data_IF_057277597583
#
_entry.id   IF_057277597583
#
_cell.length_a   1.000
_cell.length_b   1.000
_cell.length_c   1.000
_cell.angle_alpha   90.00
_cell.angle_beta   90.00
_cell.angle_gamma   90.00
#
_symmetry.space_group_name_H-M   'P 1'
#
loop_
_entity.id
_entity.type
_entity.pdbx_description
1 polymer ?
#
# COMPACT_ATOMS: atom_id res chain seq x y z
N UNK A 1 0.96 15.75 74.80
CA UNK A 1 2.33 16.88 75.00
C UNK A 1 2.28 17.99 74.28
N UNK A 2 1.96 18.98 74.85
CA UNK A 2 1.14 20.44 74.33
C UNK A 2 2.70 21.53 74.09
N UNK A 3 3.09 22.05 73.11
CA UNK A 3 3.87 22.99 73.06
C UNK A 3 3.35 24.16 71.56
N UNK A 4 2.80 25.08 72.69
CA UNK A 4 3.22 26.27 72.39
C UNK A 4 3.90 26.84 71.80
N UNK A 5 3.48 27.95 71.15
CA UNK A 5 4.77 29.00 70.25
C UNK A 5 3.75 30.11 70.01
N UNK A 6 3.66 30.99 70.85
CA UNK A 6 3.28 32.41 70.53
C UNK A 6 4.24 33.72 69.97
N UNK A 7 3.78 33.78 68.94
CA UNK A 7 4.86 35.20 68.28
C UNK A 7 3.69 36.01 68.29
N UNK A 8 4.08 36.96 68.80
CA UNK A 8 3.28 38.85 68.83
C UNK A 8 4.20 39.34 68.05
N UNK A 9 2.93 39.56 66.68
CA UNK A 9 3.62 40.81 65.68
C UNK A 9 2.85 41.28 65.84
N UNK A 10 3.74 42.86 65.86
CA UNK A 10 3.40 44.13 66.37
C UNK A 10 2.06 44.57 65.21
N UNK A 11 1.03 45.33 65.70
CA UNK A 11 -0.11 45.80 64.50
C UNK A 11 0.51 47.29 64.18
N UNK A 12 1.45 47.03 63.44
CA UNK A 12 1.72 48.50 62.29
C UNK A 12 0.51 48.97 62.25
N UNK A 13 0.12 50.39 62.54
CA UNK A 13 -1.45 51.21 62.11
C UNK A 13 -1.18 51.55 60.67
N UNK A 14 -0.99 50.97 59.82
CA UNK A 14 -1.08 51.14 58.10
C UNK A 14 -2.12 52.35 57.76
N UNK A 15 -2.03 53.42 57.96
CA UNK A 15 -2.85 53.83 57.18
C UNK A 15 -4.06 53.99 56.46
N UNK A 16 -4.94 54.45 56.14
CA UNK A 16 -5.47 53.39 55.39
C UNK A 16 -5.09 54.71 53.65
N UNK A 17 -4.92 54.04 52.63
CA UNK A 17 -4.36 55.15 51.55
C UNK A 17 -5.47 56.04 51.38
N UNK A 18 -5.89 57.40 51.20
CA UNK A 18 -6.69 58.18 50.62
C UNK A 18 -6.97 57.92 48.81
N UNK A 19 -8.15 57.59 49.02
CA UNK A 19 -8.64 57.46 47.66
C UNK A 19 -8.35 58.73 47.09
N UNK A 20 -7.64 58.56 46.15
CA UNK A 20 -7.44 60.48 45.61
C UNK A 20 -8.26 59.88 44.70
N UNK A 21 -8.95 60.82 43.90
CA UNK A 21 -10.31 60.92 42.01
C UNK A 21 -9.02 59.81 41.40
N UNK A 22 -9.75 58.75 41.07
CA UNK A 22 -9.85 57.99 39.94
C UNK A 22 -9.64 58.81 38.72
N UNK A 23 -8.07 58.80 38.32
CA UNK A 23 -7.84 59.22 36.88
C UNK A 23 -8.23 58.55 35.67
N UNK A 24 -9.29 58.84 35.23
CA UNK A 24 -9.41 58.42 33.81
C UNK A 24 -8.66 57.96 33.06
N UNK A 25 -8.23 56.58 32.80
CA UNK A 25 -7.11 56.78 31.42
C UNK A 25 -7.95 56.56 30.59
N UNK A 26 -7.88 57.32 29.63
CA UNK A 26 -8.08 57.18 27.93
C UNK A 26 -7.52 56.30 27.57
N UNK A 27 -8.21 55.04 27.04
CA UNK A 27 -7.33 54.05 26.10
C UNK A 27 -7.10 54.72 24.91
N UNK A 28 -5.79 54.59 24.41
CA UNK A 28 -5.33 55.20 23.46
C UNK A 28 -5.53 54.22 21.96
N UNK A 29 -5.88 54.86 21.15
CA UNK A 29 -6.23 54.50 20.11
C UNK A 29 -5.05 53.30 19.49
N UNK A 30 -4.15 53.94 19.65
CA UNK A 30 -2.75 52.49 19.13
C UNK A 30 -2.59 51.39 20.07
N UNK A 31 -3.16 51.45 21.02
CA UNK A 31 -3.43 49.90 22.24
C UNK A 31 -4.28 49.03 21.62
N UNK A 32 -5.81 49.93 21.67
CA UNK A 32 -6.55 49.19 20.47
C UNK A 32 -6.01 48.28 19.53
N UNK A 33 -5.27 49.00 18.48
CA UNK A 33 -5.08 48.48 17.17
C UNK A 33 -4.23 47.32 17.57
N UNK A 34 -3.57 47.48 18.60
CA UNK A 34 -2.56 46.45 18.68
C UNK A 34 -3.07 45.98 19.45
N UNK A 35 -4.13 45.54 20.17
CA UNK A 35 -4.78 44.46 20.51
C UNK A 35 -5.51 43.78 19.48
N UNK A 36 -6.37 44.45 18.81
CA UNK A 36 -7.09 43.62 17.78
C UNK A 36 -6.13 43.36 16.52
N UNK A 37 -4.79 44.22 16.15
CA UNK A 37 -3.75 42.81 15.30
C UNK A 37 -3.23 41.85 16.31
N UNK A 38 -2.88 41.81 17.47
CA UNK A 38 -2.70 40.18 18.15
C UNK A 38 -3.78 39.13 18.40
N UNK A 39 -4.90 39.93 18.35
CA UNK A 39 -6.20 39.18 18.46
C UNK A 39 -6.18 38.27 17.16
N UNK A 40 -6.36 39.20 15.85
CA UNK A 40 -6.59 38.40 14.94
C UNK A 40 -5.10 37.79 14.42
N UNK A 41 -4.10 37.72 14.49
CA UNK A 41 -2.93 36.82 14.24
C UNK A 41 -3.15 35.51 15.25
N UNK A 42 -3.70 35.42 16.11
CA UNK A 42 -4.19 34.89 17.37
C UNK A 42 -4.94 33.80 16.92
N UNK A 43 -5.93 34.48 16.61
CA UNK A 43 -7.32 33.94 15.97
C UNK A 43 -6.95 33.14 14.92
N UNK A 44 -6.18 33.54 13.87
CA UNK A 44 -5.56 33.27 12.59
C UNK A 44 -4.91 31.73 13.04
N UNK A 45 -3.38 31.70 13.74
CA UNK A 45 -2.79 30.61 13.79
C UNK A 45 -3.49 29.35 14.55
N UNK A 46 -5.21 29.60 15.67
CA UNK A 46 -5.64 28.78 15.92
C UNK A 46 -6.27 27.75 15.04
N UNK A 47 -6.96 28.73 14.35
CA UNK A 47 -7.74 28.21 12.77
C UNK A 47 -6.82 27.25 11.99
N UNK A 48 -5.10 27.78 11.64
CA UNK A 48 -4.77 27.16 10.99
C UNK A 48 -3.64 25.70 11.66
N UNK A 49 -3.81 25.50 13.15
CA UNK A 49 -3.30 24.46 14.25
C UNK A 49 -4.84 23.32 14.15
N UNK A 50 -5.98 24.42 14.10
CA UNK A 50 -6.76 23.36 13.70
C UNK A 50 -7.12 22.25 12.58
N UNK A 51 -6.52 22.93 11.74
CA UNK A 51 -7.00 22.33 10.34
C UNK A 51 -5.55 21.14 9.98
N UNK A 52 -4.33 21.53 10.09
CA UNK A 52 -3.39 20.91 10.69
C UNK A 52 -3.57 19.44 11.44
N UNK A 53 -3.96 19.99 12.83
CA UNK A 53 -4.23 19.05 13.77
C UNK A 53 -5.63 18.05 13.17
N UNK A 54 -6.75 18.01 12.45
CA UNK A 54 -7.45 17.44 12.10
C UNK A 54 -6.68 16.89 10.77
N UNK A 55 -5.85 17.06 10.11
CA UNK A 55 -5.11 16.62 8.83
C UNK A 55 -3.97 15.26 8.96
N UNK A 56 -3.44 15.80 10.48
CA UNK A 56 -2.89 14.80 10.90
C UNK A 56 -3.48 13.52 11.70
N UNK A 57 -4.38 13.62 12.24
CA UNK A 57 -5.21 13.00 13.09
C UNK A 57 -5.97 11.76 12.09
N UNK A 58 -6.63 12.42 10.87
CA UNK A 58 -6.95 11.51 9.58
C UNK A 58 -5.76 10.51 9.49
N UNK A 59 -5.07 11.13 8.87
CA UNK A 59 -3.75 10.65 8.29
C UNK A 59 -3.09 9.57 9.67
N UNK A 60 -3.35 9.41 10.79
CA UNK A 60 -2.44 8.78 11.56
C UNK A 60 -3.69 7.66 11.96
N UNK A 61 -5.00 8.00 11.91
CA UNK A 61 -6.32 6.73 11.88
C UNK A 61 -6.35 5.78 10.40
N UNK A 62 -5.86 6.44 9.26
CA UNK A 62 -5.50 5.72 8.54
C UNK A 62 -4.35 4.53 8.22
N UNK A 63 -3.11 4.89 8.93
CA UNK A 63 -2.57 4.18 8.93
C UNK A 63 -2.53 3.06 10.14
N UNK A 64 -2.98 3.68 11.11
CA UNK A 64 -3.74 2.59 12.31
C UNK A 64 -4.42 1.69 11.70
N UNK A 65 -5.55 1.89 11.14
CA UNK A 65 -6.63 1.06 10.38
C UNK A 65 -5.84 0.18 9.10
N UNK A 66 -4.58 0.65 8.22
CA UNK A 66 -3.89 -0.02 7.46
C UNK A 66 -3.20 -1.40 8.16
N UNK A 67 -2.65 -0.82 9.55
CA UNK A 67 -1.78 -1.83 10.20
C UNK A 67 -2.42 -2.91 10.60
N UNK A 68 -4.09 -2.41 11.13
CA UNK A 68 -4.96 -3.45 11.25
C UNK A 68 -5.11 -4.46 10.58
N UNK A 69 -5.80 -3.66 9.25
CA UNK A 69 -6.00 -4.62 8.51
C UNK A 69 -4.89 -5.45 7.22
N UNK A 70 -3.91 -4.65 7.82
CA UNK A 70 -2.31 -5.84 6.98
C UNK A 70 -2.01 -6.89 8.07
N UNK A 71 -1.91 -7.02 9.28
CA UNK A 71 -2.20 -8.42 10.70
C UNK A 71 -2.78 -8.83 10.15
N UNK A 72 -3.88 -8.38 10.34
CA UNK A 72 -5.25 -9.67 10.60
C UNK A 72 -5.72 -10.42 8.45
N UNK A 73 -4.83 -9.64 7.47
CA UNK A 73 -4.92 -10.12 6.46
C UNK A 73 -3.24 -11.55 6.26
N UNK A 74 -2.68 -10.92 6.58
CA UNK A 74 -0.98 -11.84 7.07
C UNK A 74 -1.58 -13.15 8.07
N UNK A 75 -2.46 -12.54 9.07
CA UNK A 75 -3.19 -13.96 9.57
C UNK A 75 -3.77 -14.79 8.85
N UNK A 76 -5.15 -14.08 8.17
CA UNK A 76 -5.68 -14.75 7.21
C UNK A 76 -5.11 -15.77 6.04
N UNK A 77 -3.83 -14.96 5.50
CA UNK A 77 -3.22 -15.74 4.58
C UNK A 77 -3.03 -17.31 4.95
N UNK A 78 -2.72 -17.34 6.34
CA UNK A 78 -1.72 -18.51 7.24
C UNK A 78 -2.79 -19.39 7.66
N UNK A 79 -4.13 -19.03 8.22
CA UNK A 79 -4.98 -19.93 8.82
C UNK A 79 -5.97 -20.28 7.65
N UNK A 80 -5.67 -19.95 6.05
CA UNK A 80 -6.32 -20.23 4.98
C UNK A 80 -5.44 -21.44 4.52
N UNK A 81 -4.30 -21.03 4.71
CA UNK A 81 -3.26 -21.68 3.98
C UNK A 81 -3.17 -21.21 2.41
N UNK A 82 -3.26 -20.14 2.19
CA UNK A 82 -3.60 -19.21 0.92
C UNK A 82 -2.66 -19.51 -0.16
N UNK A 83 -0.85 -19.84 0.46
CA UNK A 83 0.35 -20.03 -0.04
C UNK A 83 0.02 -22.15 -0.28
N UNK A 84 -0.55 -22.54 -0.60
CA UNK A 84 -0.96 -24.26 -0.88
C UNK A 84 -1.16 -24.11 -2.21
N UNK A 85 -0.22 -24.10 -3.01
CA UNK A 85 -0.89 -24.30 -4.57
C UNK A 85 -1.36 -25.31 -4.94
N UNK A 86 -1.93 -26.14 -4.62
CA UNK A 86 -3.60 -26.49 -4.71
C UNK A 86 -4.35 -26.04 -4.72
N UNK A 87 -4.83 -24.59 -3.72
CA UNK A 87 -5.42 -23.96 -3.89
C UNK A 87 -5.74 -23.00 -5.22
N UNK A 88 -4.82 -22.71 -5.94
CA UNK A 88 -4.51 -21.82 -6.94
C UNK A 88 -5.37 -22.24 -8.08
N UNK A 89 -5.79 -21.45 -8.90
CA UNK A 89 -6.43 -21.01 -9.97
C UNK A 89 -5.85 -20.02 -11.17
N UNK A 90 -6.32 -19.85 -12.22
CA UNK A 90 -5.66 -19.50 -13.37
C UNK A 90 -6.57 -18.27 -12.87
N UNK A 91 -6.94 -17.08 -13.98
CA UNK A 91 -8.27 -16.29 -14.33
C UNK A 91 -9.40 -16.88 -14.97
N UNK A 92 -8.74 -17.79 -15.92
CA UNK A 92 -9.79 -19.28 -16.96
C UNK A 92 -10.47 -19.87 -15.62
N UNK A 93 -9.84 -20.22 -14.47
CA UNK A 93 -10.52 -21.09 -13.60
C UNK A 93 -9.98 -22.12 -13.66
N UNK A 94 -8.77 -22.54 -14.66
CA UNK A 94 -7.95 -23.85 -14.56
C UNK A 94 -6.83 -24.06 -13.37
N UNK A 95 -6.65 -25.20 -12.76
CA UNK A 95 -5.46 -25.53 -11.70
C UNK A 95 -4.10 -24.68 -12.42
N UNK A 96 -3.89 -23.96 -11.57
CA UNK A 96 -1.62 -23.63 -11.99
C UNK A 96 -1.05 -24.61 -12.11
N UNK A 97 -1.30 -25.38 -10.69
CA UNK A 97 -0.32 -26.84 -11.37
C UNK A 97 -1.13 -27.68 -11.37
N UNK A 98 -0.61 -29.01 -12.13
CA UNK A 98 -1.09 -30.17 -12.64
C UNK A 98 -1.28 -30.82 -11.40
N UNK A 99 -2.27 -31.87 -11.14
CA UNK A 99 -2.63 -32.44 -10.11
C UNK A 99 -1.52 -33.26 -9.77
N UNK A 100 -0.91 -33.67 -10.84
CA UNK A 100 0.24 -35.06 -10.89
C UNK A 100 1.37 -34.62 -10.31
N UNK A 101 1.82 -33.13 -10.07
CA UNK A 101 3.55 -32.49 -10.09
C UNK A 101 2.89 -31.76 -7.99
N UNK A 102 2.59 -32.24 -7.82
CA UNK A 102 2.38 -31.41 -6.13
C UNK A 102 3.89 -31.77 -5.09
N UNK A 103 4.85 -32.62 -5.87
CA UNK A 103 6.20 -32.43 -5.13
C UNK A 103 7.24 -31.41 -6.04
N UNK A 104 6.59 -30.85 -7.07
CA UNK A 104 7.50 -29.86 -7.70
C UNK A 104 7.59 -28.54 -7.32
N UNK A 105 8.88 -28.29 -6.40
CA UNK A 105 9.34 -26.50 -6.11
C UNK A 105 8.39 -25.57 -6.86
N UNK A 106 7.63 -24.72 -5.96
CA UNK A 106 6.92 -23.90 -6.66
C UNK A 106 7.54 -23.11 -8.07
N UNK A 107 7.15 -24.04 -9.15
CA UNK A 107 7.15 -23.29 -10.59
C UNK A 107 5.53 -22.39 -10.70
N UNK A 108 5.78 -21.12 -10.66
CA UNK A 108 4.47 -20.25 -11.67
C UNK A 108 5.39 -19.11 -12.90
N UNK A 109 6.24 -20.10 -13.36
CA UNK A 109 6.51 -19.93 -14.87
C UNK A 109 5.50 -20.01 -15.90
N UNK A 110 5.44 -19.06 -16.99
CA UNK A 110 5.07 -18.72 -17.89
C UNK A 110 4.67 -19.78 -19.07
N UNK A 111 5.67 -20.55 -18.72
CA UNK A 111 5.72 -22.03 -20.36
C UNK A 111 5.49 -23.15 -19.56
N UNK A 112 5.36 -23.93 -20.81
CA UNK A 112 5.35 -25.47 -20.47
C UNK A 112 7.08 -25.57 -19.92
N UNK A 113 7.82 -25.54 -18.74
CA UNK A 113 8.56 -25.95 -18.20
C UNK A 113 8.84 -24.60 -17.21
N UNK A 114 7.67 -23.95 -16.35
CA UNK A 114 8.00 -23.32 -15.47
C UNK A 114 8.94 -23.23 -14.64
N UNK A 115 9.46 -22.71 -14.04
CA UNK A 115 11.04 -22.59 -13.27
C UNK A 115 10.63 -22.89 -11.59
N UNK A 116 11.12 -23.30 -11.19
CA UNK A 116 10.90 -23.31 -9.63
C UNK A 116 11.44 -22.04 -8.90
N UNK A 117 10.67 -21.23 -8.03
CA UNK A 117 10.99 -20.36 -7.19
C UNK A 117 10.84 -18.90 -8.09
N UNK A 118 9.69 -18.92 -9.11
CA UNK A 118 9.76 -17.42 -9.54
C UNK A 118 8.34 -16.59 -8.23
N UNK A 119 8.15 -15.46 -8.86
CA UNK A 119 7.81 -14.47 -7.36
C UNK A 119 6.42 -14.55 -8.28
N UNK A 120 5.22 -14.24 -7.30
CA UNK A 120 3.92 -14.63 -7.72
C UNK A 120 3.13 -14.02 -6.96
N UNK A 121 1.74 -13.01 -7.43
CA UNK A 121 0.77 -12.80 -6.78
C UNK A 121 -0.66 -13.17 -6.73
N UNK A 122 -1.24 -12.85 -5.10
CA UNK A 122 -2.28 -13.85 -5.24
C UNK A 122 -3.21 -12.65 -5.25
N UNK A 123 -4.25 -12.59 -5.97
CA UNK A 123 -5.11 -11.40 -6.17
C UNK A 123 -6.34 -11.67 -6.92
N UNK A 124 -7.47 -12.09 -5.93
CA UNK A 124 -8.80 -13.09 -7.02
C UNK A 124 -9.52 -11.95 -6.52
N UNK A 125 -9.64 -10.37 -6.05
CA UNK A 125 -10.39 -9.28 -5.91
C UNK A 125 -10.33 -8.45 -6.82
N UNK A 126 -9.44 -8.44 -7.35
CA UNK A 126 -9.08 -8.39 -9.34
C UNK A 126 -9.02 -8.54 -10.44
N UNK A 127 -8.65 -9.77 -10.01
CA UNK A 127 -9.22 -10.64 -11.42
C UNK A 127 -11.10 -10.85 -11.24
N UNK A 128 -11.68 -11.07 -10.59
CA UNK A 128 -12.82 -11.11 -10.27
C UNK A 128 -13.41 -10.24 -10.87
N UNK A 129 -13.39 -8.86 -10.27
CA UNK A 129 -13.79 -7.79 -10.95
C UNK A 129 -13.32 -7.62 -12.43
N UNK A 130 -11.94 -7.96 -12.86
CA UNK A 130 -11.56 -7.47 -14.02
C UNK A 130 -13.01 -8.52 -15.22
N UNK A 131 -12.84 -9.92 -14.86
CA UNK A 131 -13.63 -10.46 -15.15
C UNK A 131 -15.12 -10.45 -15.70
N UNK A 132 -15.43 -10.09 -14.03
CA UNK A 132 -17.21 -9.70 -14.46
C UNK A 132 -17.30 -8.36 -15.47
N UNK A 133 -16.64 -7.65 -15.00
CA UNK A 133 -16.50 -6.06 -16.02
C UNK A 133 -16.05 -6.48 -17.69
N UNK A 134 -15.12 -7.01 -17.97
CA UNK A 134 -14.33 -7.09 -19.13
C UNK A 134 -14.26 -8.50 -20.04
N UNK A 135 -14.96 -9.57 -18.85
CA UNK A 135 -14.57 -11.04 -19.34
C UNK A 135 -13.03 -11.84 -19.35
N UNK A 136 -12.59 -12.56 -19.85
CA UNK A 136 -11.33 -12.90 -19.43
C UNK A 136 -10.30 -12.24 -20.92
N UNK A 137 -9.64 -11.51 -19.93
CA UNK A 137 -8.34 -10.25 -21.07
C UNK A 137 -7.19 -11.22 -21.04
N UNK A 138 -6.49 -10.71 -21.80
CA UNK A 138 -4.80 -11.11 -21.85
C UNK A 138 -4.33 -10.90 -21.09
N UNK A 139 -3.11 -11.43 -20.57
CA UNK A 139 -2.53 -11.25 -19.47
C UNK A 139 -3.51 -10.72 -18.26
N UNK A 140 -4.70 -11.20 -18.28
CA UNK A 140 -4.93 -10.94 -16.29
C UNK A 140 -4.08 -11.64 -15.53
N UNK A 141 -3.37 -12.72 -16.13
CA UNK A 141 -2.73 -13.66 -15.36
C UNK A 141 -1.06 -13.41 -14.89
N UNK A 142 -0.51 -11.99 -15.26
CA UNK A 142 0.36 -11.14 -14.86
C UNK A 142 0.15 -10.29 -14.33
N UNK A 143 1.04 -9.98 -13.46
CA UNK A 143 1.08 -8.65 -12.38
C UNK A 143 2.78 -7.95 -12.52
N UNK A 144 2.35 -6.91 -12.81
CA UNK A 144 1.98 -5.56 -13.00
C UNK A 144 1.45 -6.03 -14.67
N UNK A 145 0.10 -5.26 -15.23
CA UNK A 145 -0.03 -6.15 -16.60
C UNK A 145 1.07 -5.95 -17.77
N UNK A 146 1.03 -6.79 -18.60
CA UNK A 146 2.40 -7.09 -19.21
C UNK A 146 2.46 -6.24 -19.98
N UNK A 147 3.54 -5.19 -20.84
CA UNK A 147 3.92 -5.02 -21.61
C UNK A 147 4.65 -6.32 -22.57
N UNK A 148 4.28 -6.74 -23.53
CA UNK A 148 4.93 -7.74 -24.10
C UNK A 148 6.36 -7.46 -24.62
N UNK A 149 6.94 -6.29 -24.45
CA UNK A 149 7.70 -6.26 -25.07
C UNK A 149 9.06 -6.08 -23.65
N UNK A 150 9.07 -6.11 -23.15
CA UNK A 150 10.17 -5.26 -22.11
C UNK A 150 9.95 -5.47 -20.52
N UNK A 151 8.83 -5.44 -19.86
CA UNK A 151 8.32 -5.71 -18.46
C UNK A 151 8.40 -6.78 -17.72
N UNK A 152 9.00 -6.83 -16.25
CA UNK A 152 9.31 -7.76 -15.09
C UNK A 152 7.57 -8.14 -14.84
N UNK A 153 7.40 -8.64 -14.79
CA UNK A 153 5.97 -9.27 -14.38
C UNK A 153 5.87 -10.80 -13.47
N UNK A 154 5.64 -10.71 -13.02
CA UNK A 154 5.24 -12.21 -11.76
C UNK A 154 3.96 -12.71 -12.39
N UNK A 155 3.42 -14.34 -11.78
CA UNK A 155 2.40 -14.66 -12.10
C UNK A 155 1.25 -14.22 -10.98
N UNK A 156 0.31 -14.27 -11.98
CA UNK A 156 -0.96 -13.79 -10.67
C UNK A 156 -2.27 -14.54 -10.86
N UNK A 157 -2.39 -14.86 -9.70
CA UNK A 157 -3.10 -16.19 -9.46
C UNK A 157 -4.60 -15.79 -8.47
N UNK A 158 -5.30 -16.78 -8.97
CA UNK A 158 -6.10 -16.44 -7.86
C UNK A 158 -6.99 -17.68 -6.82
N UNK A 159 -7.98 -17.91 -6.25
CA UNK A 159 -7.74 -19.11 -5.11
C UNK A 159 -9.45 -20.12 -5.73
N UNK A 160 -9.37 -21.38 -5.62
CA UNK A 160 -10.17 -22.25 -5.89
C UNK A 160 -11.45 -22.33 -5.21
N UNK A 161 -11.81 -21.37 -4.01
CA UNK A 161 -12.96 -21.16 -3.07
C UNK A 161 -13.57 -21.24 -3.92
N UNK A 162 -14.11 -20.06 -4.73
CA UNK A 162 -15.17 -19.99 -5.79
C UNK A 162 -14.58 -19.62 -7.03
N UNK A 163 -15.68 -19.94 -7.88
CA UNK A 163 -15.67 -18.98 -9.76
C UNK A 163 -14.43 -17.95 -9.92
N UNK A 164 -13.44 -17.60 -10.59
CA UNK A 164 -12.84 -16.33 -10.48
C UNK A 164 -13.54 -15.67 -10.87
N UNK A 165 -14.70 -15.43 -11.51
CA UNK A 165 -15.80 -14.50 -11.83
C UNK A 165 -16.65 -14.04 -10.40
N UNK A 166 -16.66 -14.24 -9.20
CA UNK A 166 -17.26 -14.26 -8.30
C UNK A 166 -17.07 -12.93 -7.46
N UNK A 167 -16.93 -12.01 -8.07
CA UNK A 167 -16.46 -10.83 -7.41
C UNK A 167 -16.69 -10.13 -6.26
N UNK A 168 -18.32 -10.62 -5.88
CA UNK A 168 -18.58 -10.52 -4.75
C UNK A 168 -18.38 -11.60 -3.28
N UNK A 169 -18.01 -12.30 -3.56
CA UNK A 169 -17.11 -13.50 -2.58
C UNK A 169 -15.78 -13.13 -2.63
N UNK A 170 -14.95 -13.04 -3.50
CA UNK A 170 -13.85 -12.03 -3.19
C UNK A 170 -13.72 -11.24 -2.40
N UNK A 171 -14.76 -10.09 -2.65
CA UNK A 171 -14.69 -8.78 -1.91
C UNK A 171 -15.33 -8.92 -0.59
N UNK A 172 -16.23 -9.34 -0.33
CA UNK A 172 -15.56 -10.05 1.46
C UNK A 172 -14.99 -10.64 2.16
N UNK A 173 -13.53 -10.97 1.20
CA UNK A 173 -12.77 -11.51 2.04
C UNK A 173 -11.64 -11.01 1.73
N UNK A 174 -11.33 -10.41 0.40
CA UNK A 174 -10.23 -9.00 0.60
C UNK A 174 -10.57 -8.11 0.60
N UNK A 175 -11.82 -7.60 0.77
CA UNK A 175 -12.06 -6.59 1.52
C UNK A 175 -11.83 -6.07 3.35
N UNK A 176 -11.23 -5.45 4.13
CA UNK A 176 -12.04 -5.45 5.69
C UNK A 176 -13.24 -4.43 5.87
N UNK A 177 -13.94 -5.07 6.10
CA UNK A 177 -15.09 -4.77 6.71
C UNK A 177 -15.20 -4.19 8.33
N UNK A 178 -13.77 -3.84 8.84
CA UNK A 178 -13.22 -3.55 9.80
C UNK A 178 -13.24 -1.62 9.67
N UNK A 179 -14.55 -1.29 9.39
CA UNK A 179 -15.13 0.24 9.51
C UNK A 179 -15.66 0.57 10.59
N UNK A 180 -14.85 0.24 11.98
CA UNK A 180 -15.34 1.00 13.16
C UNK A 180 -15.78 2.41 13.11
N UNK A 181 -16.99 2.19 13.08
CA UNK A 181 -17.62 3.92 13.11
C UNK A 181 -17.89 3.73 14.39
N UNK A 182 -17.32 4.83 15.19
CA UNK A 182 -17.51 5.15 16.17
C UNK A 182 -18.52 6.02 16.34
N UNK A 183 -19.82 5.51 16.76
CA UNK A 183 -20.97 6.45 16.35
C UNK A 183 -20.61 7.18 17.94
N UNK A 184 -21.00 8.95 17.70
CA UNK A 184 -21.09 10.09 18.56
C UNK A 184 -21.30 10.12 19.79
N UNK A 185 -20.27 9.70 20.85
CA UNK A 185 -20.09 9.76 22.26
C UNK A 185 -21.30 9.22 22.76
N UNK A 186 -22.42 8.76 22.82
CA UNK A 186 -23.37 8.45 23.78
C UNK A 186 -23.87 7.00 24.25
N UNK A 187 -23.08 6.15 22.87
CA UNK A 187 -23.06 4.66 23.09
C UNK A 187 -21.84 3.68 22.92
N UNK A 188 -20.49 3.91 23.54
CA UNK A 188 -19.35 3.99 23.78
C UNK A 188 -19.46 2.74 23.94
N UNK A 189 -19.82 1.40 23.69
CA UNK A 189 -19.77 0.09 23.88
C UNK A 189 -19.27 -0.73 22.18
N UNK A 190 -18.08 -1.44 22.34
CA UNK A 190 -17.87 -2.12 20.83
C UNK A 190 -18.99 -3.06 20.69
N UNK A 191 -19.98 -3.09 20.18
CA UNK A 191 -20.42 -4.56 19.67
C UNK A 191 -19.50 -5.15 19.59
N UNK A 192 -20.32 -6.55 20.17
CA UNK A 192 -18.94 -8.05 19.52
C UNK A 192 -20.05 -8.14 17.90
N UNK A 193 -19.99 -8.32 16.65
CA UNK A 193 -20.59 -8.24 15.39
C UNK A 193 -20.86 -9.35 14.78
N UNK A 194 -20.80 -10.21 15.82
CA UNK A 194 -21.65 -11.61 15.40
C UNK A 194 -21.78 -12.30 17.36
N UNK A 195 -23.50 -12.28 17.30
CA UNK A 195 -23.36 -13.35 18.63
C UNK A 195 -24.75 -14.18 17.81
N UNK A 196 -24.52 -14.97 17.15
CA UNK A 196 -26.21 -16.15 17.05
C UNK A 196 -26.68 -16.93 18.57
N UNK A 197 -27.54 -16.47 18.81
CA UNK A 197 -28.29 -17.13 20.09
C UNK A 197 -29.12 -18.21 19.28
N UNK A 198 -28.56 -19.24 18.93
CA UNK A 198 -29.22 -20.81 18.00
C UNK A 198 -28.02 -21.11 16.96
N UNK A 199 -28.44 -22.66 17.07
CA UNK A 199 -27.74 -23.68 17.07
C UNK A 199 -27.52 -23.85 15.04
N UNK A 200 -28.45 -23.20 14.32
CA UNK A 200 -28.86 -23.10 13.20
C UNK A 200 -27.80 -22.47 12.36
N UNK A 201 -26.73 -22.87 11.24
CA UNK A 201 -25.77 -22.42 10.37
C UNK A 201 -26.59 -21.61 9.84
N UNK A 202 -25.82 -19.95 10.56
CA UNK A 202 -26.39 -18.70 9.94
C UNK A 202 -25.83 -18.58 8.28
N UNK A 203 -26.94 -18.45 7.30
CA UNK A 203 -26.67 -17.73 5.98
C UNK A 203 -25.76 -16.66 6.09
N UNK A 204 -24.99 -16.41 4.95
CA UNK A 204 -23.90 -15.37 5.17
C UNK A 204 -24.68 -13.92 5.05
N UNK A 205 -24.64 -12.94 5.88
CA UNK A 205 -25.74 -11.52 5.82
C UNK A 205 -25.54 -10.87 4.42
N UNK A 206 -26.25 -10.91 3.75
CA UNK A 206 -26.74 -10.14 2.25
C UNK A 206 -26.49 -9.06 2.48
N UNK A 207 -25.65 -8.62 1.20
CA UNK A 207 -25.09 -7.08 1.08
C UNK A 207 -25.98 -6.26 1.40
N UNK A 208 -25.74 -5.38 1.57
CA UNK A 208 -26.58 -3.68 1.49
C UNK A 208 -27.93 -3.76 0.33
N UNK A 209 -27.88 -4.61 -0.45
CA UNK A 209 -28.46 -4.34 -1.23
C UNK A 209 -29.12 -6.11 -1.86
N UNK A 210 -29.31 -6.92 -1.25
CA UNK A 210 -29.65 -8.30 -1.21
C UNK A 210 -30.64 -8.01 0.06
N UNK A 211 -30.85 -7.22 0.65
CA UNK A 211 -31.68 -7.51 1.59
C UNK A 211 -32.86 -7.17 1.60
N UNK A 212 -34.47 -8.28 1.89
CA UNK A 212 -35.51 -7.12 1.81
C UNK A 212 -36.15 -6.13 2.76
N UNK A 213 -36.99 -5.32 2.16
CA UNK A 213 -37.57 -4.19 2.78
C UNK A 213 -37.63 -4.57 4.33
N UNK A 214 -36.74 -4.83 5.45
CA UNK A 214 -36.63 -4.14 6.89
C UNK A 214 -35.38 -3.62 7.26
N UNK A 215 -35.41 -2.96 8.23
CA UNK A 215 -34.16 -2.23 8.81
C UNK A 215 -33.08 -2.91 8.84
N UNK A 216 -32.06 -3.47 8.23
CA UNK A 216 -31.15 -4.43 8.03
C UNK A 216 -30.40 -3.45 9.75
N UNK A 217 -29.14 -4.49 10.47
CA UNK A 217 -28.72 -4.20 11.21
C UNK A 217 -27.34 -4.47 10.19
N UNK A 218 -26.90 -2.94 9.52
CA UNK A 218 -26.28 -2.52 8.50
C UNK A 218 -24.75 -3.13 9.68
N UNK A 219 -23.80 -3.44 8.75
CA UNK A 219 -22.37 -2.94 9.05
C UNK A 219 -21.93 -2.41 8.72
N UNK A 220 -22.09 -0.80 9.15
CA UNK A 220 -21.74 0.37 8.50
C UNK A 220 -20.55 0.22 8.18
N UNK A 221 -19.90 -0.58 7.29
CA UNK A 221 -18.28 -1.06 6.57
C UNK A 221 -18.07 -0.07 5.51
N UNK A 222 -17.59 0.72 5.62
CA UNK A 222 -17.47 1.32 3.78
C UNK A 222 -16.81 1.10 2.89
N UNK A 223 -16.13 -0.67 3.15
CA UNK A 223 -14.83 -1.41 2.16
C UNK A 223 -14.09 -0.77 1.53
N UNK A 224 -13.54 0.66 2.03
CA UNK A 224 -12.56 1.02 1.57
C UNK A 224 -11.14 0.25 1.81
N UNK A 225 -10.64 -0.36 2.72
CA UNK A 225 -9.68 -1.23 2.67
C UNK A 225 -10.15 -2.50 1.78
N UNK A 226 -8.99 -2.77 0.98
CA UNK A 226 -8.74 -4.27 0.41
C UNK A 226 -7.25 -4.72 0.28
N UNK A 227 -6.97 -5.81 -0.11
CA UNK A 227 -5.55 -6.03 0.13
C UNK A 227 -5.23 -7.36 -1.15
N UNK A 228 -4.24 -7.53 -1.30
CA UNK A 228 -3.55 -8.51 -2.41
C UNK A 228 -2.52 -9.31 -1.72
N UNK A 229 -1.72 -10.81 -1.77
CA UNK A 229 -0.73 -10.79 -1.78
C UNK A 229 0.80 -10.64 -2.75
N UNK A 230 1.55 -10.52 -2.34
CA UNK A 230 3.31 -10.96 -3.35
C UNK A 230 3.83 -11.91 -2.46
N UNK A 231 4.55 -12.95 -3.01
CA UNK A 231 5.41 -13.71 -2.83
C UNK A 231 6.52 -13.84 -3.79
N UNK A 232 7.34 -13.27 -3.29
CA UNK A 232 8.59 -13.00 -3.44
C UNK A 232 9.69 -14.02 -2.90
N UNK A 233 10.46 -14.75 -3.50
CA UNK A 233 12.00 -15.40 -3.60
C UNK A 233 12.76 -14.50 -2.92
N UNK A 234 13.31 -14.99 -1.54
CA UNK A 234 14.60 -13.74 -1.08
C UNK A 234 15.63 -14.12 -1.80
N UNK A 235 15.90 -13.84 -2.43
CA UNK A 235 17.66 -13.95 -3.06
C UNK A 235 18.62 -14.45 -2.07
N UNK A 236 19.44 -15.29 -1.98
CA UNK A 236 20.53 -16.05 -1.13
C UNK A 236 21.29 -16.52 -2.00
N UNK A 237 22.89 -15.88 -2.70
CA UNK A 237 24.09 -16.66 -3.26
C UNK A 237 23.35 -17.78 -2.61
N UNK A 238 23.76 -18.72 -3.55
CA UNK A 238 23.71 -20.29 -3.88
C UNK A 238 23.22 -20.90 -3.25
N UNK A 239 22.05 -20.83 -3.39
CA UNK A 239 20.78 -21.12 -2.09
C UNK A 239 20.03 -21.82 -3.53
N UNK A 240 19.80 -22.70 -3.70
CA UNK A 240 19.26 -23.60 -4.68
C UNK A 240 17.36 -23.26 -4.49
N UNK A 241 16.85 -22.92 -5.65
CA UNK A 241 15.40 -21.93 -5.31
C UNK A 241 14.37 -22.82 -4.61
N UNK A 242 14.56 -24.61 -4.66
CA UNK A 242 13.71 -25.36 -3.98
C UNK A 242 14.38 -25.51 -2.26
N UNK A 243 14.95 -24.39 -1.70
CA UNK A 243 15.24 -24.10 -0.38
C UNK A 243 15.00 -22.89 0.04
N UNK A 244 14.90 -21.75 -1.20
CA UNK A 244 14.70 -20.81 -0.54
C UNK A 244 13.27 -20.04 0.07
N UNK A 245 13.81 -19.32 0.97
CA UNK A 245 12.78 -18.20 1.74
C UNK A 245 12.35 -17.42 0.89
N UNK A 246 10.58 -17.51 1.15
CA UNK A 246 10.26 -16.24 0.62
C UNK A 246 9.41 -15.38 1.84
N UNK A 247 9.66 -14.02 1.06
CA UNK A 247 9.24 -12.83 1.47
C UNK A 247 7.67 -12.76 1.22
N UNK A 248 6.85 -12.73 1.97
CA UNK A 248 5.44 -13.01 1.68
C UNK A 248 5.18 -11.60 2.14
N UNK A 249 4.34 -10.25 1.46
CA UNK A 249 3.70 -9.33 1.31
C UNK A 249 2.18 -9.09 1.60
N UNK A 250 1.50 -8.76 2.68
CA UNK A 250 0.39 -8.34 2.35
C UNK A 250 0.57 -6.60 1.80
N UNK A 251 -0.32 -6.23 0.86
CA UNK A 251 -0.05 -5.18 0.14
C UNK A 251 -2.14 -4.79 0.47
N UNK A 252 -1.81 -3.88 1.36
CA UNK A 252 -2.97 -2.90 1.65
C UNK A 252 -3.22 -1.59 0.80
N UNK A 253 -4.32 -1.47 0.24
CA UNK A 253 -4.99 -0.82 -0.38
C UNK A 253 -5.99 0.05 0.40
N UNK A 254 -6.40 1.60 0.25
CA UNK A 254 -7.33 2.21 0.56
C UNK A 254 -7.95 2.95 -0.42
N UNK A 255 -9.78 2.71 -1.01
CA UNK A 255 -9.86 2.62 -2.27
C UNK A 255 -9.36 2.72 -3.56
N UNK A 256 -9.01 0.87 -3.97
CA UNK A 256 -8.24 0.43 -4.29
C UNK A 256 -8.81 0.30 -5.70
N UNK A 257 -7.68 1.17 -6.66
CA UNK A 257 -8.71 1.30 -7.98
C UNK A 257 -8.20 -0.13 -8.99
N UNK A 258 -9.20 -0.61 -9.44
CA UNK A 258 -9.57 -1.71 -10.41
C UNK A 258 -9.54 -1.30 -11.50
N UNK A 259 -9.60 -0.31 -12.22
CA UNK A 259 -9.28 0.19 -13.57
C UNK A 259 -8.57 -0.98 -14.57
N UNK A 260 -9.07 -1.39 -15.84
CA UNK A 260 -8.13 -2.00 -16.89
C UNK A 260 -7.15 -1.54 -17.49
N UNK A 261 -6.52 -2.02 -17.59
CA UNK A 261 -5.05 -1.49 -18.43
C UNK A 261 -5.96 -0.51 -19.54
N UNK A 262 -6.60 -1.49 -20.46
CA UNK A 262 -7.16 -1.12 -22.02
C UNK A 262 -8.36 -0.50 -21.63
N UNK A 263 -8.66 0.57 -20.43
CA UNK A 263 -9.75 1.10 -19.82
C UNK A 263 -9.60 2.72 -20.72
N UNK A 264 -10.59 2.83 -21.73
CA UNK A 264 -10.58 4.28 -22.55
C UNK A 264 -10.72 5.20 -21.80
N UNK A 265 -11.72 5.31 -20.67
CA UNK A 265 -11.77 6.27 -19.79
C UNK A 265 -10.60 6.54 -18.90
N UNK A 266 -9.88 5.68 -18.85
CA UNK A 266 -8.74 6.00 -17.55
C UNK A 266 -7.68 6.87 -17.92
N UNK A 267 -7.45 7.94 -17.51
CA UNK A 267 -6.10 8.45 -17.47
C UNK A 267 -4.33 7.85 -17.75
N UNK A 268 -4.69 7.05 -16.38
CA UNK A 268 -3.74 5.86 -16.54
C UNK A 268 -4.22 4.79 -16.07
N UNK A 269 -4.08 3.29 -16.12
CA UNK A 269 -4.17 1.94 -15.64
C UNK A 269 -3.78 2.07 -13.97
N UNK A 270 -4.67 1.12 -13.40
CA UNK A 270 -4.79 0.79 -11.89
C UNK A 270 -3.29 0.35 -11.98
N UNK A 271 -2.44 -0.54 -12.52
CA UNK A 271 -1.34 -0.85 -12.22
C UNK A 271 -0.19 -0.73 -13.39
N UNK A 272 0.76 0.17 -13.35
CA UNK A 272 1.78 1.22 -14.13
C UNK A 272 3.11 0.57 -13.87
N UNK A 273 3.88 0.41 -14.78
CA UNK A 273 5.54 0.50 -14.70
C UNK A 273 6.21 1.78 -15.31
N UNK A 274 7.18 1.56 -14.60
CA UNK A 274 8.12 2.70 -14.84
C UNK A 274 9.78 2.75 -15.10
N UNK A 275 10.48 2.33 -16.06
CA UNK A 275 12.09 2.34 -15.30
C UNK A 275 12.80 3.56 -14.32
N UNK A 276 13.30 2.60 -13.39
CA UNK A 276 13.43 3.19 -12.69
C UNK A 276 15.62 3.45 -12.62
N UNK A 277 16.04 4.68 -12.27
CA UNK A 277 17.61 4.68 -12.36
C UNK A 277 17.64 5.22 -10.89
N UNK A 278 18.66 4.35 -10.00
CA UNK A 278 18.83 5.25 -8.91
C UNK A 278 20.13 5.49 -9.32
N UNK A 279 19.65 6.85 -8.46
CA UNK A 279 21.10 8.19 -8.00
C UNK A 279 22.13 8.26 -7.46
N UNK A 280 22.49 7.35 -6.40
CA UNK A 280 23.24 6.45 -5.16
C UNK A 280 23.28 4.97 -5.56
N UNK A 281 23.81 4.53 -4.44
CA UNK A 281 24.24 3.31 -4.50
C UNK A 281 23.15 1.89 -4.01
N UNK A 282 21.88 2.70 -3.85
CA UNK A 282 20.55 1.86 -3.54
C UNK A 282 20.54 1.12 -1.86
N UNK A 283 21.27 1.95 -0.92
CA UNK A 283 21.30 1.33 -0.10
C UNK A 283 20.38 2.40 0.84
N UNK A 284 19.31 1.44 1.71
CA UNK A 284 18.17 1.97 2.06
C UNK A 284 17.05 2.29 1.36
N UNK A 285 16.74 1.86 0.50
CA UNK A 285 16.20 2.99 -1.08
C UNK A 285 17.14 3.75 -1.68
N UNK A 286 17.06 4.97 -0.98
CA UNK A 286 17.94 5.93 -1.22
C UNK A 286 17.06 6.76 -2.61
N UNK A 287 17.46 7.43 -3.53
CA UNK A 287 17.51 8.33 -4.20
C UNK A 287 17.51 8.09 -5.94
N UNK A 288 16.30 7.76 -6.25
CA UNK A 288 15.78 6.88 -7.83
C UNK A 288 15.06 8.15 -8.44
N UNK A 289 15.62 7.87 -9.85
CA UNK A 289 14.57 8.84 -11.09
C UNK A 289 13.50 7.42 -11.72
N UNK A 290 12.47 7.86 -11.36
CA UNK A 290 11.12 7.07 -12.47
C UNK A 290 11.57 7.74 -13.97
N UNK A 291 11.73 6.91 -15.01
CA UNK A 291 11.17 7.00 -16.54
C UNK A 291 10.46 6.51 -16.90
N UNK A 292 9.44 7.35 -17.99
CA UNK A 292 7.84 6.63 -18.72
C UNK A 292 8.36 7.32 -19.68
N UNK A 293 7.62 6.30 -20.65
CA UNK A 293 7.91 6.43 -22.04
C UNK A 293 6.31 6.31 -22.66
N UNK A 294 5.07 7.32 -22.62
CA UNK A 294 4.03 7.51 -22.79
C UNK A 294 3.48 6.37 -24.34
N UNK A 295 2.26 5.54 -24.19
CA UNK A 295 2.23 5.23 -25.50
C UNK A 295 1.23 6.20 -25.53
N UNK A 296 0.15 6.07 -26.94
CA UNK A 296 -0.34 6.70 -27.78
C UNK A 296 -1.91 6.89 -26.91
N UNK A 297 -1.76 8.00 -26.54
CA UNK A 297 -3.35 8.24 -25.23
C UNK A 297 -3.10 7.95 -23.75
N UNK A 298 -1.78 7.75 -23.55
CA UNK A 298 -1.80 7.57 -22.26
C UNK A 298 -0.97 9.13 -21.22
N UNK A 299 -1.15 9.41 -20.39
CA UNK A 299 -0.87 10.48 -19.83
C UNK A 299 0.15 10.57 -18.73
N UNK A 300 1.18 10.94 -19.00
CA UNK A 300 2.65 10.82 -18.46
C UNK A 300 2.87 11.49 -17.10
N UNK A 301 1.93 12.91 -16.64
CA UNK A 301 1.92 12.92 -15.37
C UNK A 301 1.19 11.99 -14.27
N UNK A 302 -0.32 11.41 -15.19
CA UNK A 302 -0.69 10.15 -14.43
C UNK A 302 0.42 8.93 -14.05
N UNK A 303 0.52 8.58 -15.68
CA UNK A 303 1.78 7.64 -15.16
C UNK A 303 2.78 7.54 -14.11
N UNK A 304 3.19 8.80 -13.87
CA UNK A 304 4.01 8.88 -12.71
C UNK A 304 3.46 9.35 -11.27
N UNK A 305 2.25 9.01 -11.50
CA UNK A 305 1.84 9.95 -9.63
C UNK A 305 2.00 8.75 -8.89
N UNK A 306 2.85 9.34 -8.30
CA UNK A 306 3.32 8.27 -6.85
C UNK A 306 3.12 9.61 -5.41
N UNK A 307 2.32 9.41 -4.37
CA UNK A 307 2.16 10.17 -3.74
C UNK A 307 3.15 9.98 -2.16
N UNK A 308 3.98 11.11 -1.64
CA UNK A 308 4.68 10.93 -0.16
C UNK A 308 3.73 9.62 0.19
N UNK A 309 4.54 8.77 0.99
CA UNK A 309 3.80 7.50 2.32
C UNK A 309 3.17 6.43 1.39
N UNK A 310 2.88 6.57 0.21
CA UNK A 310 2.58 5.49 -0.71
C UNK A 310 3.53 4.61 -0.47
N UNK A 311 3.35 3.52 -1.27
CA UNK A 311 4.41 2.57 -1.76
C UNK A 311 4.82 1.86 -2.81
N UNK A 312 5.77 1.83 -3.55
CA UNK A 312 6.10 1.32 -5.26
C UNK A 312 6.67 0.13 -4.42
N UNK A 313 6.84 -0.96 -5.61
CA UNK A 313 7.23 -2.06 -5.79
C UNK A 313 8.13 -1.83 -6.96
N UNK A 314 9.95 -2.56 -6.74
CA UNK A 314 11.06 -2.57 -7.45
C UNK A 314 11.04 -4.03 -8.04
N UNK A 315 11.42 -4.16 -9.21
CA UNK A 315 11.57 -5.40 -9.73
C UNK A 315 12.97 -5.46 -10.98
N UNK A 316 13.75 -6.08 -10.60
CA UNK A 316 14.63 -6.72 -11.12
C UNK A 316 15.22 -8.21 -11.88
N UNK A 317 16.04 -8.32 -12.59
CA UNK A 317 16.52 -9.53 -12.63
C UNK A 317 17.99 -10.24 -11.68
N UNK A 318 17.92 -11.10 -10.87
CA UNK A 318 18.92 -11.10 -10.70
C UNK A 318 20.08 -12.56 -11.59
N UNK A 319 21.17 -11.81 -11.52
CA UNK A 319 22.01 -12.77 -12.68
C UNK A 319 22.26 -13.95 -11.79
N UNK A 320 21.81 -15.25 -12.46
CA UNK A 320 22.01 -16.32 -12.12
C UNK A 320 23.30 -17.23 -12.56
N UNK A 321 24.21 -17.82 -11.63
CA UNK A 321 25.09 -18.80 -12.45
C UNK A 321 24.62 -19.92 -13.33
N UNK A 322 24.91 -19.98 -14.52
CA UNK A 322 24.59 -21.46 -15.32
C UNK A 322 24.89 -22.83 -14.32
N UNK A 323 24.15 -23.41 -14.34
CA UNK A 323 22.71 -23.96 -15.69
C UNK A 323 21.43 -23.10 -14.89
N UNK A 324 21.43 -22.36 -14.04
CA UNK A 324 19.98 -22.01 -13.16
C UNK A 324 19.33 -20.72 -13.81
N UNK A 325 18.42 -20.67 -14.49
CA UNK A 325 18.07 -19.35 -14.92
C UNK A 325 17.84 -17.96 -14.05
N UNK A 326 17.83 -17.10 -14.87
CA UNK A 326 18.25 -15.99 -14.17
C UNK A 326 16.69 -15.71 -13.26
N UNK A 327 16.71 -15.01 -12.31
CA UNK A 327 15.64 -15.28 -11.11
C UNK A 327 14.59 -13.75 -11.48
N UNK A 328 13.67 -13.46 -11.61
CA UNK A 328 13.14 -12.34 -10.81
C UNK A 328 13.16 -11.95 -9.56
N UNK A 329 13.35 -10.31 -9.29
CA UNK A 329 13.31 -9.96 -8.03
C UNK A 329 12.15 -8.95 -7.75
N UNK A 330 11.64 -8.88 -6.61
CA UNK A 330 10.63 -7.85 -6.05
C UNK A 330 10.80 -7.26 -4.98
N UNK A 331 10.80 -6.20 -4.55
CA UNK A 331 11.00 -6.00 -3.33
C UNK A 331 9.76 -3.85 -3.00
N UNK A 332 9.30 -3.86 -2.12
CA UNK A 332 8.82 -2.88 -2.00
C UNK A 332 9.16 -2.04 -0.88
N UNK A 333 9.13 -0.93 -1.59
CA UNK A 333 9.53 0.42 -1.06
C UNK A 333 8.64 1.72 -0.49
N UNK A 334 8.89 2.25 0.68
CA UNK A 334 7.78 3.10 0.98
C UNK A 334 8.85 4.37 0.48
N UNK A 335 7.50 5.34 -0.37
CA UNK A 335 8.21 6.45 -0.88
C UNK A 335 8.23 8.00 -0.19
N UNK A 336 9.11 8.41 0.65
CA UNK A 336 9.22 9.12 1.97
C UNK A 336 9.24 10.63 1.54
N UNK A 337 9.94 11.13 -0.60
CA UNK A 337 9.35 12.37 -1.02
C UNK A 337 9.35 12.04 -2.33
N UNK A 338 8.34 12.81 -2.59
CA UNK A 338 8.21 12.60 -4.08
C UNK A 338 8.48 13.74 -4.91
N UNK A 339 9.31 14.15 -5.67
CA UNK A 339 9.70 15.35 -6.10
C UNK A 339 8.21 15.98 -7.44
N UNK A 340 8.55 17.04 -8.42
CA UNK A 340 8.09 17.43 -9.62
C UNK A 340 7.98 15.85 -10.80
N UNK A 341 7.04 15.92 -11.62
CA UNK A 341 6.84 15.47 -12.78
C UNK A 341 7.17 16.33 -13.94
N UNK A 342 8.24 15.93 -14.34
CA UNK A 342 9.27 16.78 -15.90
C UNK A 342 8.50 15.95 -17.05
N UNK A 343 7.89 16.71 -18.09
CA UNK A 343 7.67 15.84 -19.51
C UNK A 343 8.40 17.01 -20.48
N UNK A 344 8.08 16.55 -21.63
CA UNK A 344 8.88 16.54 -22.56
C UNK A 344 8.50 17.99 -23.75
N UNK A 345 7.72 18.71 -23.33
CA UNK A 345 6.55 20.32 -23.59
C UNK A 345 7.07 20.67 -22.57
N UNK A 346 7.18 21.08 -21.03
CA UNK A 346 7.48 21.87 -20.13
C UNK A 346 8.42 22.09 -19.65
N UNK A 347 9.73 21.31 -19.50
CA UNK A 347 10.74 21.85 -19.23
C UNK A 347 11.58 20.47 -19.37
N UNK A 348 12.65 20.86 -20.55
CA UNK A 348 13.87 19.90 -21.11
C UNK A 348 14.39 20.00 -20.01
N UNK A 349 14.86 18.10 -19.83
CA UNK A 349 15.57 17.51 -18.82
C UNK A 349 16.70 17.85 -18.53
N UNK A 350 17.42 18.43 -17.82
CA UNK A 350 18.59 19.39 -17.00
C UNK A 350 19.87 18.48 -17.43
N UNK A 351 19.86 17.05 -17.89
CA UNK A 351 20.65 16.35 -17.77
C UNK A 351 20.93 15.15 -19.19
N UNK A 352 20.10 15.68 -20.22
CA UNK A 352 19.66 14.96 -21.19
C UNK A 352 19.26 13.99 -21.09
N UNK A 353 18.12 14.00 -22.40
CA UNK A 353 17.36 12.98 -22.28
C UNK A 353 16.26 12.72 -23.13
N UNK A 354 15.64 11.36 -23.83
CA UNK A 354 14.63 11.35 -24.91
C UNK A 354 14.08 12.31 -24.63
N UNK A 355 13.31 13.17 -25.26
CA UNK A 355 12.66 14.52 -25.47
C UNK A 355 11.14 13.88 -25.41
N UNK A 356 10.78 12.65 -25.82
CA UNK A 356 9.69 12.15 -25.16
C UNK A 356 9.29 11.38 -23.76
N UNK A 357 9.91 11.72 -23.15
CA UNK A 357 10.13 10.59 -21.81
C UNK A 357 9.38 11.89 -20.87
N UNK A 358 8.75 11.03 -19.88
CA UNK A 358 8.59 11.55 -18.67
C UNK A 358 9.59 11.08 -17.27
N UNK A 359 9.50 11.98 -16.94
CA UNK A 359 10.56 11.73 -15.31
C UNK A 359 10.09 12.61 -14.32
N UNK A 360 10.41 11.77 -13.22
CA UNK A 360 10.00 11.91 -11.54
C UNK A 360 10.67 11.27 -10.76
N UNK A 361 11.62 12.14 -9.41
CA UNK A 361 12.79 12.24 -8.79
C UNK A 361 12.11 11.59 -7.48
N UNK A 362 12.23 10.46 -7.13
CA UNK A 362 11.74 10.54 -5.48
C UNK A 362 13.33 9.64 -4.53
N UNK A 363 12.84 9.93 -2.75
CA UNK A 363 13.51 9.68 -2.17
C UNK A 363 12.62 7.86 -1.56
N UNK A 364 13.54 7.41 -1.76
CA UNK A 364 12.82 5.88 -1.19
C UNK A 364 13.50 5.45 0.42
N UNK A 365 12.38 4.68 0.86
CA UNK A 365 13.15 4.24 2.10
C UNK A 365 12.71 2.24 2.57
N UNK A 366 13.63 1.30 2.04
CA UNK A 366 13.54 -0.21 2.38
C UNK A 366 14.86 -0.73 2.44
N UNK A 367 14.29 -2.07 2.13
CA UNK A 367 15.91 -2.80 1.53
C UNK A 367 16.74 -2.34 0.99
N UNK A 368 18.34 -2.51 1.17
CA UNK A 368 19.36 -2.59 0.40
C UNK A 368 19.30 -2.88 -1.23
N UNK A 369 19.39 -2.01 -2.58
CA UNK A 369 19.22 -2.66 -3.82
C UNK A 369 20.38 -2.65 -4.12
N UNK A 370 20.16 -4.36 -4.78
CA UNK A 370 21.75 -5.19 -5.58
C UNK A 370 21.84 -4.13 -6.79
N UNK A 371 22.46 -2.99 -7.50
CA UNK A 371 22.76 -2.82 -8.29
C UNK A 371 23.08 -3.73 -10.06
N UNK A 372 23.35 -4.92 -9.71
CA UNK A 372 23.06 -5.89 -10.55
C UNK A 372 21.53 -6.47 -10.33
N UNK A 373 20.66 -6.49 -9.97
CA UNK A 373 19.40 -6.68 -9.95
C UNK A 373 19.01 -5.68 -11.31
N UNK A 374 19.06 -5.76 -12.45
CA UNK A 374 18.86 -4.64 -13.63
C UNK A 374 17.54 -5.72 -14.60
N UNK A 375 17.14 -4.45 -15.09
CA UNK A 375 16.26 -4.93 -16.33
C UNK A 375 16.85 -6.07 -17.22
N UNK A 376 15.98 -7.03 -17.92
CA UNK A 376 16.71 -7.99 -19.20
C UNK A 376 17.66 -7.15 -20.07
N UNK A 377 18.78 -7.85 -20.15
CA UNK A 377 19.38 -7.34 -21.12
C UNK A 377 20.78 -6.21 -21.07
N UNK A 378 20.39 -5.47 -19.84
CA UNK A 378 21.37 -4.43 -19.33
C UNK A 378 21.78 -3.40 -20.42
N UNK A 379 20.64 -3.07 -21.34
CA UNK A 379 20.68 -2.06 -21.88
C UNK A 379 19.96 -0.82 -21.00
N UNK A 380 20.78 0.06 -21.47
CA UNK A 380 19.79 1.74 -21.40
C UNK A 380 19.03 1.84 -22.23
N UNK A 381 18.09 1.35 -21.52
CA UNK A 381 16.35 1.82 -21.96
C UNK A 381 15.93 2.94 -22.15
N UNK A 382 15.97 4.37 -21.78
CA UNK A 382 15.95 5.91 -21.34
C UNK A 382 17.28 6.77 -22.13
N UNK A 383 18.21 5.83 -22.55
CA UNK A 383 19.15 6.80 -23.19
C UNK A 383 19.80 7.89 -22.44
N UNK A 384 19.85 7.73 -21.56
CA UNK A 384 20.41 8.45 -20.37
C UNK A 384 21.84 7.79 -19.78
N UNK A 385 22.32 6.99 -20.52
CA UNK A 385 24.24 6.51 -20.34
C UNK A 385 23.93 5.49 -19.27
N UNK A 386 22.91 5.10 -18.30
CA UNK A 386 23.14 4.14 -16.96
C UNK A 386 22.54 2.56 -17.75
N UNK A 387 23.17 1.96 -17.96
CA UNK A 387 23.16 0.35 -18.17
C UNK A 387 22.20 -0.14 -16.97
N UNK A 388 22.38 0.00 -15.78
CA UNK A 388 21.47 -0.48 -14.36
C UNK A 388 20.41 -0.19 -13.93
N UNK A 389 19.20 -0.41 -15.41
CA UNK A 389 17.97 0.15 -15.05
C UNK A 389 17.28 -0.96 -14.30
N UNK A 390 16.26 -0.47 -13.21
CA UNK A 390 15.32 -1.60 -12.65
C UNK A 390 13.96 -0.75 -12.84
N UNK A 391 12.83 -1.98 -12.91
CA UNK A 391 11.63 -1.72 -13.22
C UNK A 391 10.86 -1.26 -11.41
N UNK A 392 10.47 -0.27 -11.87
CA UNK A 392 9.14 0.39 -11.07
C UNK A 392 7.70 0.14 -11.34
N UNK A 393 6.89 -0.55 -10.84
CA UNK A 393 5.57 -0.94 -10.54
C UNK A 393 5.12 -0.34 -9.35
N UNK A 394 3.89 0.91 -10.10
CA UNK A 394 2.94 1.93 -9.03
C UNK A 394 1.93 1.50 -8.88
N UNK A 395 1.19 0.92 -7.66
CA UNK A 395 -0.06 1.07 -7.33
C UNK A 395 -0.46 2.31 -6.63
N UNK A 396 -1.23 2.73 -7.23
CA UNK A 396 -2.02 3.84 -6.55
C UNK A 396 -2.82 3.54 -5.13
N UNK A 397 -2.31 4.38 -3.79
CA UNK A 397 -3.46 4.51 -2.43
C UNK A 397 -2.98 3.10 -1.96
N UNK A 398 -1.71 2.13 -2.56
CA UNK A 398 -1.15 1.45 -1.12
C UNK A 398 -0.52 2.47 -0.51
N UNK A 399 -1.37 1.72 0.89
CA UNK A 399 -1.20 2.46 2.60
C UNK A 399 0.03 1.86 3.20
N UNK A 400 -0.19 0.43 2.82
CA UNK A 400 0.95 -0.32 4.24
C UNK A 400 1.39 -1.84 3.34
N UNK A 401 1.86 -2.10 3.17
CA UNK A 401 3.13 -3.40 3.05
C UNK A 401 3.53 -4.01 4.32
N UNK A 402 3.22 -5.14 4.59
CA UNK A 402 3.27 -5.97 5.83
C UNK A 402 3.92 -7.38 5.07
N UNK A 403 5.26 -7.67 5.62
CA UNK A 403 5.83 -8.43 5.04
C UNK A 403 6.36 -9.40 6.21
N UNK A 404 6.29 -10.78 5.81
CA UNK A 404 7.03 -11.62 6.48
C UNK A 404 7.42 -12.93 5.69
N UNK A 405 8.71 -13.16 6.43
CA UNK A 405 8.98 -14.46 5.99
C UNK A 405 9.22 -15.71 6.16
N UNK A 406 8.71 -16.22 5.29
CA UNK A 406 8.39 -17.46 5.22
C UNK A 406 9.31 -18.99 4.87
N UNK A 407 9.69 -19.54 5.52
CA UNK A 407 11.21 -21.05 5.17
C UNK A 407 9.92 -22.24 4.44
N UNK A 408 10.58 -22.22 3.14
CA UNK A 408 10.22 -23.49 2.15
C UNK A 408 9.73 -24.65 3.53
N UNK A 409 9.60 -24.86 5.01
CA UNK A 409 9.34 -26.12 5.97
C UNK A 409 8.29 -26.81 5.76
N UNK A 410 8.85 -28.29 5.34
CA UNK A 410 7.65 -29.45 5.10
C UNK A 410 6.95 -29.69 6.04
N UNK A 411 6.82 -28.82 7.42
CA UNK A 411 6.46 -29.24 8.62
C UNK A 411 5.54 -28.28 8.76
N UNK A 412 5.78 -26.69 8.26
CA UNK A 412 4.62 -25.84 8.24
C UNK A 412 3.25 -26.05 7.56
N UNK A 413 1.82 -26.24 8.01
CA UNK A 413 0.71 -26.77 7.26
C UNK A 413 0.79 -25.80 6.36
N UNK A 414 0.79 -24.11 6.09
CA UNK A 414 1.19 -22.57 5.32
C UNK A 414 2.27 -22.93 4.30
N UNK A 415 2.89 -24.09 4.39
CA UNK A 415 4.27 -23.87 3.36
C UNK A 415 4.18 -24.90 2.53
N UNK A 416 4.83 -24.21 1.45
CA UNK A 416 4.58 -25.13 0.06
C UNK A 416 4.64 -26.92 -0.48
N UNK A 417 4.79 -27.60 0.84
CA UNK A 417 5.43 -28.82 0.96
C UNK A 417 4.72 -29.45 2.28
N UNK A 418 3.70 -30.54 1.69
CA UNK A 418 3.70 -31.85 2.40
C UNK A 418 3.72 -33.05 2.25
N UNK A 419 4.27 -34.03 3.21
CA UNK A 419 5.01 -35.04 2.88
C UNK A 419 3.81 -36.18 1.91
#
# INVERSE_FOLDING_TARGET
>A
MQLRWSSRRAMSKRGRPRVGPATRHGFNLLEVLIAMFVLTIGMLGVAAAVSMGNFLAVRALIADRAAAVGRNALAEVRAREMLDPRGWTAPDGTPVLPINDLDAPLPLGDAPGGKAGEAFCIDPLYIAWTLQANGLQPHLDRFPFYDPNTMLTMSRVTLNWAPPDSADYFGRLFRAEDDLLFENAALSRPRMLFRAAGVNAVPLPAMAWESPPGPPLRADCQGLYSWMVTVVPMAAPGVPARNQKYAVSVVVFRNRDMTWRDDPTAEAPAERAATVNFLGQGIGGGDVRLSFNPQAGQDGFAALDVAEGQWLLLGGMLPSNPPDPPRKVFVWYRVLSAGETYGPATHPHPFGGDSARYYRELTLAGPDWNLNWNAPGGTDSDGDGILLEAQAVILPNVYGVYTETVEPDRSAPWSFRRQ
#
